data_IF_611908024062
#
_entry.id   IF_611908024062
#
_cell.length_a   1.000
_cell.length_b   1.000
_cell.length_c   1.000
_cell.angle_alpha   90.00
_cell.angle_beta   90.00
_cell.angle_gamma   90.00
#
_symmetry.space_group_name_H-M   'P 1'
#
loop_
_entity.id
_entity.type
_entity.pdbx_description
1 polymer ?
#
# COMPACT_ATOMS: atom_id res chain seq x y z
N UNK A 1 -19.42 6.91 7.18
CA UNK A 1 -18.82 7.50 8.17
C UNK A 1 -17.86 8.53 6.59
N UNK A 2 -17.85 9.83 6.84
CA UNK A 2 -18.08 10.71 5.49
C UNK A 2 -16.70 10.79 5.49
N UNK A 3 -16.08 10.04 4.43
CA UNK A 3 -14.79 10.31 3.20
C UNK A 3 -14.21 11.41 3.24
N UNK A 4 -13.77 12.36 3.91
CA UNK A 4 -13.55 14.11 3.36
C UNK A 4 -12.29 13.52 2.28
N UNK A 5 -12.24 14.60 1.55
CA UNK A 5 -11.01 14.91 0.75
C UNK A 5 -9.52 14.87 1.50
N UNK A 6 -8.72 14.20 1.43
CA UNK A 6 -7.34 14.35 1.81
C UNK A 6 -7.49 13.61 3.52
N UNK A 7 -8.40 13.41 3.81
CA UNK A 7 -8.92 12.45 5.33
C UNK A 7 -8.19 10.57 5.14
N UNK A 8 -7.93 10.09 6.17
CA UNK A 8 -7.74 8.58 6.25
C UNK A 8 -8.59 8.34 6.01
N UNK A 9 -8.99 6.81 5.33
CA UNK A 9 -9.66 5.93 5.32
C UNK A 9 -9.68 5.38 7.29
N UNK A 10 -10.92 4.83 7.89
CA UNK A 10 -10.21 3.53 9.07
C UNK A 10 -9.38 2.30 8.45
N UNK A 11 -8.35 1.73 8.66
CA UNK A 11 -8.11 0.68 8.52
C UNK A 11 -8.95 -1.01 7.98
N UNK A 12 -8.69 -1.37 7.02
CA UNK A 12 -9.14 -2.21 6.60
C UNK A 12 -8.27 -3.20 6.19
N UNK A 13 -9.19 -4.78 5.93
CA UNK A 13 -8.61 -5.75 6.24
C UNK A 13 -8.49 -5.99 4.20
N UNK A 14 -7.14 -6.25 3.66
CA UNK A 14 -6.72 -6.41 2.34
C UNK A 14 -7.46 -7.17 1.37
N UNK A 15 -8.32 -6.82 0.33
CA UNK A 15 -9.04 -7.61 0.09
C UNK A 15 -8.36 -8.17 -1.48
N UNK A 16 -8.70 -8.72 -2.47
CA UNK A 16 -7.97 -9.12 -3.52
C UNK A 16 -7.17 -8.15 -4.64
N UNK A 17 -8.40 -7.06 -4.68
CA UNK A 17 -8.03 -5.84 -5.62
C UNK A 17 -7.24 -4.84 -4.61
N UNK A 18 -7.10 -5.24 -3.26
CA UNK A 18 -5.40 -4.63 -2.64
C UNK A 18 -4.18 -5.32 -3.11
N UNK A 19 -4.35 -6.69 -2.61
CA UNK A 19 -3.44 -7.81 -3.26
C UNK A 19 -2.65 -7.23 -5.05
N UNK A 20 -3.79 -6.74 -5.89
CA UNK A 20 -3.33 -6.91 -7.19
C UNK A 20 -2.62 -5.54 -6.75
N UNK A 21 -2.76 -4.53 -6.42
CA UNK A 21 -2.52 -3.53 -6.41
C UNK A 21 -0.89 -3.53 -6.06
N UNK A 22 -0.18 -4.35 -4.81
CA UNK A 22 0.59 -4.80 -4.48
C UNK A 22 1.35 -5.86 -5.62
N UNK A 23 0.85 -6.41 -6.13
CA UNK A 23 1.05 -6.93 -7.31
C UNK A 23 2.17 -6.57 -8.78
N UNK A 24 1.30 -5.16 -8.68
CA UNK A 24 1.26 -4.27 -9.91
C UNK A 24 2.80 -3.57 -9.63
N UNK A 25 2.91 -3.10 -8.19
CA UNK A 25 4.20 -2.88 -7.98
C UNK A 25 5.25 -3.15 -7.32
N UNK A 26 5.43 -4.55 -7.21
CA UNK A 26 6.66 -5.73 -6.69
C UNK A 26 7.76 -5.41 -7.11
N UNK A 27 7.96 -5.19 -8.54
CA UNK A 27 9.00 -4.69 -8.70
C UNK A 27 10.04 -3.45 -8.24
N UNK A 28 9.00 -2.59 -8.42
CA UNK A 28 9.42 -1.20 -7.46
C UNK A 28 9.77 -1.24 -6.10
N UNK A 29 8.99 -1.97 -5.09
CA UNK A 29 9.09 -2.17 -3.45
C UNK A 29 9.86 -3.30 -3.48
N UNK A 30 10.77 -4.36 -4.33
CA UNK A 30 12.12 -4.79 -4.32
C UNK A 30 13.00 -3.86 -4.28
N UNK A 31 12.81 -3.27 -5.82
CA UNK A 31 14.31 -2.11 -5.85
C UNK A 31 14.15 -1.44 -4.61
N UNK A 32 13.06 -0.35 -4.44
CA UNK A 32 13.47 0.46 -3.10
C UNK A 32 13.95 0.09 -1.90
N UNK A 33 13.34 -1.41 -1.66
CA UNK A 33 13.71 -2.14 -0.14
C UNK A 33 14.88 -2.70 -0.09
N UNK A 34 15.48 -2.33 -1.05
CA UNK A 34 17.35 -3.11 -1.78
C UNK A 34 17.60 -4.49 -1.03
N UNK A 35 16.34 -4.90 -0.73
CA UNK A 35 16.11 -6.82 -0.75
C UNK A 35 15.04 -7.56 -0.91
N UNK A 36 15.11 -8.74 -0.86
CA UNK A 36 14.23 -9.96 -1.91
C UNK A 36 13.38 -10.02 -0.37
N UNK A 37 12.12 -10.17 -0.79
CA UNK A 37 10.84 -10.82 -0.05
C UNK A 37 10.89 -12.28 -0.15
N UNK A 38 10.22 -12.90 1.41
CA UNK A 38 10.08 -14.36 1.14
C UNK A 38 8.34 -14.06 0.42
N UNK A 39 7.90 -13.25 0.90
CA UNK A 39 6.27 -13.43 0.36
C UNK A 39 5.91 -11.72 -0.11
N UNK A 40 4.74 -11.82 -0.54
CA UNK A 40 4.35 -10.46 -0.44
C UNK A 40 2.65 -10.46 -0.53
N UNK A 41 2.70 -10.29 0.67
CA UNK A 41 1.08 -10.66 1.13
C UNK A 41 0.48 -9.05 1.64
N UNK A 42 -0.84 -8.54 0.84
CA UNK A 42 -1.46 -7.78 1.46
C UNK A 42 -2.34 -8.01 2.91
N UNK A 43 -2.08 -7.56 4.17
CA UNK A 43 -2.69 -7.81 5.16
C UNK A 43 -4.07 -6.71 5.53
N UNK A 44 -3.38 -5.45 5.61
CA UNK A 44 -4.78 -4.83 6.08
C UNK A 44 -4.02 -3.09 4.83
N UNK A 45 -5.11 -2.14 4.89
CA UNK A 45 -4.59 -0.69 4.24
C UNK A 45 -5.66 0.22 5.25
N UNK A 46 -5.05 1.50 4.51
CA UNK A 46 -5.69 2.45 4.74
C UNK A 46 -6.15 3.59 3.49
N UNK A 47 -6.44 4.13 2.92
CA UNK A 47 -7.03 4.83 1.61
C UNK A 47 -7.09 6.52 1.82
N UNK A 48 -6.94 7.35 1.05
CA UNK A 48 -6.99 8.64 1.04
C UNK A 48 -7.34 9.08 0.05
N UNK A 49 -8.60 9.42 -0.59
CA UNK A 49 -9.12 10.30 -1.77
C UNK A 49 -8.47 11.64 -1.93
N UNK A 50 -7.69 11.57 -3.39
CA UNK A 50 -7.19 12.77 -3.69
C UNK A 50 -7.40 13.15 -5.19
N UNK A 51 -6.79 13.72 -6.01
CA UNK A 51 -6.65 13.36 -7.48
C UNK A 51 -6.44 12.10 -8.13
N UNK A 52 -7.29 11.02 -7.62
CA UNK A 52 -6.83 9.62 -7.84
C UNK A 52 -7.30 9.36 -5.91
N UNK A 53 -6.35 8.16 -5.63
CA UNK A 53 -6.44 7.60 -4.77
C UNK A 53 -5.09 7.05 -4.23
N UNK A 54 -4.63 7.77 -3.22
CA UNK A 54 -3.35 7.09 -2.32
C UNK A 54 -4.30 5.93 -1.50
N UNK A 55 -3.58 4.77 -1.75
CA UNK A 55 -3.27 3.40 -0.39
C UNK A 55 -2.25 3.23 0.03
N UNK A 56 -2.67 2.99 1.62
CA UNK A 56 -1.16 3.09 2.21
C UNK A 56 -1.52 1.08 3.13
N UNK A 57 -0.84 0.66 2.12
CA UNK A 57 -0.89 -0.89 2.54
C UNK A 57 0.02 -1.41 3.24
N UNK A 58 -0.05 -2.00 4.50
CA UNK A 58 0.76 -2.79 5.34
C UNK A 58 0.58 -4.50 4.48
N UNK A 59 1.86 -4.74 3.96
CA UNK A 59 2.34 -6.33 3.23
C UNK A 59 3.05 -7.14 3.79
N UNK A 60 2.93 -7.96 4.41
CA UNK A 60 3.90 -9.25 4.79
C UNK A 60 4.95 -9.63 3.87
N UNK A 61 6.39 -9.62 4.51
CA UNK A 61 7.06 -10.04 3.13
C UNK A 61 8.16 -11.01 3.64
N UNK A 62 8.09 -11.44 5.16
CA UNK A 62 8.70 -12.37 5.77
C UNK A 62 7.59 -13.29 6.90
N UNK A 63 8.74 -14.28 7.51
CA UNK A 63 7.80 -14.47 8.89
C UNK A 63 7.31 -13.68 9.91
N UNK A 64 7.80 -12.92 10.01
CA UNK A 64 7.84 -11.37 11.00
C UNK A 64 7.68 -10.12 10.23
N UNK A 65 8.53 -10.23 8.98
CA UNK A 65 8.62 -8.75 8.52
C UNK A 65 7.58 -8.28 8.06
N UNK A 66 7.62 -7.10 7.65
CA UNK A 66 6.34 -5.92 7.40
C UNK A 66 7.42 -5.03 6.38
N UNK A 67 6.45 -4.66 5.60
CA UNK A 67 6.59 -3.29 4.93
C UNK A 67 4.89 -2.44 4.76
N UNK A 68 5.33 -1.15 5.11
CA UNK A 68 4.37 0.14 4.45
C UNK A 68 4.38 0.75 2.79
N UNK A 69 3.54 0.11 2.42
CA UNK A 69 3.74 0.89 0.63
C UNK A 69 2.64 1.90 0.56
N UNK A 70 3.34 3.19 0.14
CA UNK A 70 2.15 4.46 -0.37
C UNK A 70 1.95 3.59 -1.97
N UNK A 71 0.72 3.68 -2.10
CA UNK A 71 0.74 3.13 -3.78
C UNK A 71 -0.41 4.08 -4.42
N UNK A 72 -0.18 4.86 -5.11
CA UNK A 72 -0.94 5.89 -6.20
C UNK A 72 -1.89 5.32 -6.97
N UNK A 73 -3.05 5.45 -7.00
CA UNK A 73 -3.92 5.25 -8.46
C UNK A 73 -4.74 6.22 -8.62
N UNK A 74 -4.09 6.60 -10.38
CA UNK A 74 -4.54 7.38 -10.93
C UNK A 74 -6.64 7.62 -11.55
N UNK A 75 -7.00 8.97 -11.36
CA UNK A 75 -8.59 8.45 -12.11
C UNK A 75 -8.64 7.94 -13.44
N UNK A 76 -9.56 7.32 -13.82
CA UNK A 76 -10.41 6.75 -14.78
C UNK A 76 -10.18 7.78 -16.15
N UNK A 77 -10.05 8.84 -16.22
CA UNK A 77 -9.94 9.99 -17.52
C UNK A 77 -8.25 10.26 -17.23
N UNK A 78 -7.11 9.34 -16.63
CA UNK A 78 -5.92 9.58 -16.48
C UNK A 78 -5.54 8.27 -16.32
N UNK A 79 -6.26 6.95 -17.36
CA UNK A 79 -5.46 5.46 -17.52
C UNK A 79 -5.31 4.97 -16.47
N UNK A 80 -6.13 5.37 -15.13
CA UNK A 80 -5.97 3.93 -13.71
C UNK A 80 -4.74 3.95 -13.58
N UNK A 81 -3.67 4.30 -13.94
CA UNK A 81 -1.96 3.97 -13.92
C UNK A 81 -2.07 3.71 -12.56
N UNK A 82 -0.68 2.85 -11.71
CA UNK A 82 -0.43 2.69 -10.57
C UNK A 82 0.92 2.81 -9.98
N UNK A 83 1.70 3.30 -9.56
CA UNK A 83 2.56 3.89 -9.19
C UNK A 83 2.80 3.56 -7.63
N UNK A 84 4.17 2.98 -7.14
CA UNK A 84 4.74 3.01 -6.18
C UNK A 84 5.19 4.45 -5.59
N UNK A 85 4.74 5.04 -4.50
CA UNK A 85 5.15 6.65 -4.15
C UNK A 85 5.68 6.35 -3.18
N UNK A 86 6.10 5.20 -1.94
CA UNK A 86 7.14 5.49 -1.21
C UNK A 86 6.80 4.25 -0.65
N UNK A 87 8.33 3.98 0.13
CA UNK A 87 7.73 2.23 1.00
C UNK A 87 8.64 2.54 2.16
N UNK A 88 7.73 2.26 3.34
CA UNK A 88 8.73 2.05 4.51
C UNK A 88 8.65 0.65 4.83
N UNK A 89 10.27 0.02 5.11
CA UNK A 89 10.62 -1.30 5.59
C UNK A 89 10.97 -1.04 7.04
N UNK A 90 10.97 -2.55 7.76
CA UNK A 90 11.49 -2.53 9.17
C UNK A 90 10.20 -2.84 9.87
N UNK A 91 9.13 -2.80 9.34
CA UNK A 91 7.90 -3.02 10.08
C UNK A 91 7.88 -4.19 10.51
N UNK A 92 6.55 -4.67 11.73
CA UNK A 92 6.16 -6.04 12.37
C UNK A 92 4.56 -6.01 12.57
N UNK A 93 4.32 -7.04 12.53
CA UNK A 93 3.17 -7.03 12.90
C UNK A 93 2.14 -6.13 13.91
N UNK A 94 2.86 -5.64 14.88
CA UNK A 94 2.17 -4.67 15.74
C UNK A 94 2.48 -3.01 15.13
N UNK A 95 2.86 -3.21 13.76
CA UNK A 95 3.31 -1.65 13.60
C UNK A 95 1.65 -1.12 12.72
N UNK A 96 1.39 -0.18 13.03
CA UNK A 96 -0.49 0.68 12.38
C UNK A 96 0.03 0.82 11.38
N UNK A 97 -0.60 0.86 10.32
CA UNK A 97 -0.53 1.78 9.22
C UNK A 97 -1.02 2.98 9.12
N UNK A 98 -0.40 3.86 8.64
CA UNK A 98 -0.61 5.34 9.29
C UNK A 98 -0.50 5.86 7.69
N UNK A 99 -0.88 7.22 7.93
CA UNK A 99 -0.38 7.96 6.51
C UNK A 99 1.47 8.81 6.39
N UNK A 100 1.54 8.28 5.19
CA UNK A 100 3.19 8.84 4.95
C UNK A 100 3.85 9.01 3.86
#
# INVERSE_FOLDING_TARGET
MDTVCGGASKTQVATPEIQQLCDKVKHDALKQAGVTFKMFVAKSFISQVVAGTNYFIKAQVGDHDFVHLKVFQSLPCYGHKVELIAIQTKKTLDDTITMF
#
